data_IF_182241315982
#
_entry.id   IF_182241315982
#
_cell.length_a   1.000
_cell.length_b   1.000
_cell.length_c   1.000
_cell.angle_alpha   90.00
_cell.angle_beta   90.00
_cell.angle_gamma   90.00
#
_symmetry.space_group_name_H-M   'P 1'
#
loop_
_entity.id
_entity.type
_entity.pdbx_description
1 polymer ?
#
# COMPACT_ATOMS: atom_id res chain seq x y z
N UNK A 1 -23.21 -2.88 10.56
CA UNK A 1 -22.20 -3.20 10.03
C UNK A 1 -23.09 -4.14 8.99
N UNK A 2 -23.69 -3.78 7.89
CA UNK A 2 -24.35 -4.75 7.06
C UNK A 2 -23.66 -6.03 5.78
N UNK A 3 -24.27 -6.85 5.55
CA UNK A 3 -23.58 -7.77 4.70
C UNK A 3 -22.63 -7.74 3.76
N UNK A 4 -22.70 -6.84 3.32
CA UNK A 4 -21.57 -5.99 2.24
C UNK A 4 -20.21 -5.90 2.97
N UNK A 5 -19.90 -5.57 4.01
CA UNK A 5 -18.69 -4.92 4.96
C UNK A 5 -17.94 -6.15 4.71
N UNK A 6 -16.65 -6.11 3.97
CA UNK A 6 -15.36 -7.02 3.61
C UNK A 6 -14.85 -6.65 5.48
N UNK A 7 -14.84 -6.44 6.12
CA UNK A 7 -14.44 -6.38 7.30
C UNK A 7 -13.26 -5.10 7.69
N UNK A 8 -12.36 -4.98 8.89
CA UNK A 8 -11.49 -4.02 8.97
C UNK A 8 -10.30 -4.01 7.90
N UNK A 9 -9.96 -3.17 7.75
CA UNK A 9 -8.32 -3.45 6.65
C UNK A 9 -7.33 -3.50 7.64
N UNK A 10 -6.57 -4.22 7.77
CA UNK A 10 -5.26 -4.49 8.59
C UNK A 10 -3.80 -4.97 7.34
N UNK A 11 -2.75 -4.90 7.68
CA UNK A 11 -1.83 -5.24 7.39
C UNK A 11 -1.78 -6.90 7.53
N UNK A 12 -1.65 -7.66 6.50
CA UNK A 12 -1.36 -9.24 6.53
C UNK A 12 0.28 -9.93 7.34
N UNK A 13 0.80 -9.54 7.59
CA UNK A 13 2.11 -9.57 8.05
C UNK A 13 2.60 -8.16 8.95
N UNK A 14 2.43 -7.34 10.12
CA UNK A 14 2.46 -6.39 10.53
C UNK A 14 3.39 -6.99 11.55
N UNK A 15 4.67 -5.77 12.18
CA UNK A 15 5.12 -6.04 13.40
C UNK A 15 4.48 -6.60 14.67
N UNK A 16 5.12 -7.41 15.28
CA UNK A 16 4.12 -8.74 16.40
C UNK A 16 3.33 -7.78 17.53
N UNK A 17 2.49 -8.13 18.04
CA UNK A 17 1.83 -7.53 18.84
C UNK A 17 0.10 -6.88 18.46
N UNK A 18 -0.46 -5.87 18.97
CA UNK A 18 -2.00 -5.24 18.54
C UNK A 18 -1.82 -4.50 17.71
N UNK A 19 -0.78 -4.23 16.81
CA UNK A 19 -0.64 -3.22 15.79
C UNK A 19 -0.18 -3.95 14.68
N UNK A 20 -1.23 -4.49 14.62
CA UNK A 20 -1.50 -4.87 12.67
C UNK A 20 -1.81 -4.11 11.69
N UNK A 21 -2.17 -2.75 12.58
CA UNK A 21 -2.18 -1.27 11.94
C UNK A 21 -0.53 -0.83 11.15
N UNK A 22 0.31 -1.49 11.58
CA UNK A 22 1.59 -0.76 11.99
C UNK A 22 2.51 -1.77 10.47
N UNK A 23 3.18 -1.30 9.59
CA UNK A 23 4.03 -1.82 8.53
C UNK A 23 5.38 -1.45 8.59
N UNK A 24 6.55 -1.64 8.72
CA UNK A 24 8.02 -1.53 8.68
C UNK A 24 8.76 -2.60 7.59
N UNK A 25 9.76 -1.72 7.04
CA UNK A 25 10.82 -2.90 6.93
C UNK A 25 11.51 -3.31 7.55
N UNK A 26 11.31 -5.01 7.27
CA UNK A 26 12.05 -5.99 8.21
C UNK A 26 13.07 -5.74 8.00
N UNK A 27 14.61 -5.76 8.61
CA UNK A 27 15.42 -5.12 8.35
C UNK A 27 16.49 -6.81 8.42
N UNK A 28 15.50 -7.59 8.64
CA UNK A 28 16.18 -9.58 8.20
C UNK A 28 16.25 -9.70 7.38
N UNK A 29 15.04 -9.79 6.38
CA UNK A 29 15.29 -10.60 4.99
C UNK A 29 15.15 -9.80 3.91
N UNK A 30 15.46 -9.90 2.70
CA UNK A 30 14.65 -9.64 1.79
C UNK A 30 13.54 -9.90 1.02
N UNK A 31 12.67 -10.43 1.82
CA UNK A 31 11.52 -10.57 2.25
C UNK A 31 10.94 -10.07 2.67
N UNK A 32 10.99 -8.85 3.54
CA UNK A 32 10.47 -8.29 4.71
C UNK A 32 10.20 -6.78 4.19
N UNK A 33 10.25 -6.62 2.78
CA UNK A 33 10.39 -5.43 1.95
C UNK A 33 8.71 -5.14 1.30
N UNK A 34 7.98 -6.32 1.53
CA UNK A 34 6.59 -5.67 1.10
C UNK A 34 5.31 -5.93 2.11
N UNK A 35 4.92 -5.00 2.50
CA UNK A 35 3.64 -4.57 3.01
C UNK A 35 2.30 -5.34 2.37
N UNK A 36 1.52 -6.39 2.57
CA UNK A 36 0.06 -6.39 2.06
C UNK A 36 -0.91 -5.90 2.83
N UNK A 37 -1.84 -5.19 2.23
CA UNK A 37 -3.32 -5.78 3.02
C UNK A 37 -3.44 -6.74 3.39
N UNK A 38 -4.62 -7.11 4.14
CA UNK A 38 -5.06 -8.39 4.63
C UNK A 38 -6.61 -8.68 3.35
N UNK A 39 -6.94 -8.10 2.35
CA UNK A 39 -7.79 -7.99 2.29
C UNK A 39 -8.07 -7.34 0.71
N UNK A 40 -8.96 -7.87 -0.61
CA UNK A 40 -9.00 -6.61 -1.16
C UNK A 40 -10.07 -5.81 -1.25
N UNK A 41 -9.52 -4.75 -2.15
CA UNK A 41 -9.93 -3.20 -1.93
C UNK A 41 -11.15 -3.33 -3.38
N UNK A 42 -12.01 -2.43 -2.75
CA UNK A 42 -12.93 -1.83 -4.13
C UNK A 42 -12.36 -0.68 -5.07
N UNK A 43 -12.62 -0.35 -6.13
CA UNK A 43 -12.46 0.24 -7.21
C UNK A 43 -13.16 1.58 -6.57
N UNK A 44 -12.61 2.89 -6.03
CA UNK A 44 -12.45 3.67 -5.55
C UNK A 44 -12.74 3.78 -4.05
N UNK A 45 -12.19 2.58 -3.41
CA UNK A 45 -12.25 2.49 -1.85
C UNK A 45 -11.01 3.19 -1.95
N UNK A 46 -10.69 4.31 -0.70
CA UNK A 46 -9.82 4.54 -0.40
C UNK A 46 -8.63 3.96 0.83
N UNK A 47 -7.77 3.91 1.01
CA UNK A 47 -7.12 3.56 1.72
C UNK A 47 -5.90 4.98 2.49
N UNK A 48 -6.08 4.82 3.48
CA UNK A 48 -5.70 6.24 4.15
C UNK A 48 -4.37 5.58 4.96
N UNK A 49 -3.02 6.32 4.83
CA UNK A 49 -1.57 6.00 5.87
C UNK A 49 -1.34 6.69 6.25
N UNK A 50 -0.53 6.71 7.21
CA UNK A 50 0.47 7.69 7.88
C UNK A 50 2.02 7.20 8.13
N UNK A 51 2.49 8.33 7.68
CA UNK A 51 4.20 7.89 7.95
C UNK A 51 5.00 7.90 9.52
N UNK A 52 5.10 7.24 10.09
CA UNK A 52 5.88 7.20 11.63
C UNK A 52 7.66 7.92 11.73
N UNK A 53 8.15 7.40 10.48
CA UNK A 53 9.71 7.89 11.18
C UNK A 53 9.94 8.44 9.12
N UNK A 54 11.08 9.43 10.07
CA UNK A 54 11.92 9.84 8.34
C UNK A 54 12.27 8.39 7.90
N UNK A 55 12.60 8.95 6.48
CA UNK A 55 13.32 7.96 5.79
C UNK A 55 14.74 8.01 5.85
N UNK A 56 15.88 6.93 6.97
CA UNK A 56 17.20 7.16 6.93
C UNK A 56 17.85 7.37 5.36
N UNK A 57 17.52 7.81 4.60
CA UNK A 57 18.15 8.04 3.10
C UNK A 57 17.62 8.32 2.13
N UNK A 58 18.00 9.76 1.89
CA UNK A 58 17.32 10.71 1.07
C UNK A 58 17.29 10.22 -0.56
N UNK A 59 17.57 8.63 -0.78
CA UNK A 59 16.87 8.37 -2.14
C UNK A 59 16.03 7.10 -2.28
N UNK A 60 15.44 7.00 -1.28
CA UNK A 60 14.59 5.57 -1.43
C UNK A 60 13.18 5.73 -0.72
N UNK A 61 12.50 6.20 -2.04
CA UNK A 61 11.05 6.35 -1.75
C UNK A 61 10.27 4.69 -1.45
N UNK A 62 9.22 4.89 -0.65
CA UNK A 62 8.38 4.13 -0.79
C UNK A 62 7.11 3.71 -2.02
N UNK A 63 7.15 2.59 -2.40
CA UNK A 63 6.11 2.35 -3.61
C UNK A 63 4.82 1.89 -2.85
N UNK A 64 3.66 2.08 -3.99
CA UNK A 64 2.38 1.55 -3.62
C UNK A 64 1.89 0.76 -4.75
N UNK A 65 1.67 -0.39 -4.47
CA UNK A 65 1.13 -1.25 -5.18
C UNK A 65 -0.19 -1.65 -5.24
N UNK A 66 -0.16 -1.87 -6.32
CA UNK A 66 -2.11 -3.00 -6.36
C UNK A 66 -1.26 -4.31 -7.24
N UNK A 67 -2.38 -5.27 -7.11
CA UNK A 67 -1.98 -6.51 -7.86
C UNK A 67 -3.59 -7.35 -7.92
N UNK A 68 -3.75 -7.95 -9.28
CA UNK A 68 -4.80 -9.02 -8.89
C UNK A 68 -4.65 -10.55 -8.29
N UNK A 69 -3.15 -10.49 -7.60
CA UNK A 69 -2.73 -11.89 -7.02
C UNK A 69 -3.04 -11.96 -5.44
N UNK A 70 -3.72 -12.52 -5.12
CA UNK A 70 -4.07 -12.58 -3.42
C UNK A 70 -3.11 -12.72 -2.72
N UNK A 71 -2.37 -12.45 -1.65
CA UNK A 71 -1.37 -12.47 -0.86
C UNK A 71 -1.63 -13.28 0.36
N UNK A 72 -2.53 -14.35 0.37
CA UNK A 72 -2.66 -15.30 1.23
C UNK A 72 -2.51 -16.57 0.35
N UNK A 73 -2.22 -16.86 -1.19
CA UNK A 73 -2.05 -17.73 -1.91
C UNK A 73 -1.13 -17.36 -2.68
N UNK A 74 -0.29 -16.14 -2.93
CA UNK A 74 0.88 -16.33 -3.90
C UNK A 74 2.15 -16.02 -2.06
N UNK A 75 3.25 -16.82 -2.41
CA UNK A 75 4.55 -17.09 -1.77
C UNK A 75 5.15 -16.08 -2.44
N UNK A 76 5.37 -15.44 -1.08
CA UNK A 76 6.14 -14.30 -1.01
C UNK A 76 7.49 -13.68 -1.80
N UNK A 77 7.93 -14.61 -2.76
CA UNK A 77 9.03 -14.32 -3.41
C UNK A 77 8.60 -13.53 -5.07
N UNK A 78 7.66 -14.00 -5.46
CA UNK A 78 7.52 -13.47 -6.96
C UNK A 78 7.04 -12.40 -6.97
N UNK A 79 8.40 -11.22 -7.42
CA UNK A 79 8.64 -10.11 -7.90
C UNK A 79 8.22 -10.15 -9.41
N UNK A 80 7.46 -9.56 -10.14
CA UNK A 80 6.98 -9.57 -11.65
C UNK A 80 6.06 -10.41 -12.26
N UNK A 81 4.76 -10.52 -11.85
CA UNK A 81 3.35 -11.17 -12.56
C UNK A 81 2.54 -10.15 -12.96
N UNK A 82 2.38 -10.12 -14.20
CA UNK A 82 1.57 -9.83 -15.27
C UNK A 82 0.18 -9.88 -13.87
N UNK A 83 -0.90 -8.70 -14.01
CA UNK A 83 -1.47 -8.54 -13.27
C UNK A 83 -1.13 -7.59 -11.87
N UNK A 84 0.02 -6.85 -11.94
CA UNK A 84 0.60 -6.46 -11.06
C UNK A 84 0.86 -4.80 -11.64
N UNK A 85 1.25 -3.68 -10.87
CA UNK A 85 1.70 -2.20 -10.60
C UNK A 85 2.01 -1.79 -9.70
N UNK A 86 3.57 -1.43 -9.66
CA UNK A 86 3.95 -0.79 -8.41
C UNK A 86 3.67 1.09 -9.19
N UNK A 87 3.48 2.28 -8.08
CA UNK A 87 3.89 3.71 -8.10
C UNK A 87 4.51 4.02 -7.33
N UNK A 88 5.71 5.15 -7.72
CA UNK A 88 5.96 5.94 -6.44
C UNK A 88 5.07 6.75 -5.92
N UNK A 89 5.56 6.55 -4.91
CA UNK A 89 5.28 7.93 -3.94
C UNK A 89 6.31 8.89 -4.40
N UNK A 90 6.20 10.33 -4.62
CA UNK A 90 6.98 11.77 -4.48
C UNK A 90 7.35 11.59 -3.15
N UNK A 91 8.31 11.60 -3.15
CA UNK A 91 9.40 11.95 -2.05
C UNK A 91 8.81 12.99 -0.70
N UNK A 92 8.13 14.04 -1.36
CA UNK A 92 7.45 15.35 -0.63
C UNK A 92 6.20 14.75 0.41
N UNK A 93 5.87 13.26 -0.48
CA UNK A 93 4.67 13.30 0.57
C UNK A 93 5.02 11.92 1.79
N UNK A 94 6.35 11.52 1.97
CA UNK A 94 7.21 10.60 2.76
C UNK A 94 7.46 11.12 4.04
N UNK A 95 7.25 12.27 4.27
CA UNK A 95 7.53 12.91 5.32
C UNK A 95 6.64 12.05 7.08
N UNK A 96 7.61 12.75 8.03
CA UNK A 96 7.11 12.63 9.11
C UNK A 96 5.80 12.65 9.67
N UNK A 97 4.63 11.68 10.19
CA UNK A 97 3.24 12.02 10.26
C UNK A 97 2.77 12.93 9.50
N UNK A 98 2.86 12.53 7.68
CA UNK A 98 2.26 12.97 6.92
C UNK A 98 1.54 11.70 6.53
N UNK A 99 0.31 12.20 6.18
CA UNK A 99 -1.15 11.14 5.97
C UNK A 99 -0.96 11.63 4.27
N UNK A 100 -1.43 10.32 3.94
CA UNK A 100 -1.80 10.60 2.08
C UNK A 100 -3.49 9.57 2.26
N UNK A 101 -3.60 9.65 1.55
CA UNK A 101 -4.95 8.52 0.70
C UNK A 101 -4.55 8.10 -0.42
N UNK A 102 -4.92 7.41 -0.61
CA UNK A 102 -4.72 6.70 -1.76
C UNK A 102 -5.58 5.58 -2.56
N UNK A 103 -6.11 5.72 -3.99
CA UNK A 103 -6.97 4.76 -4.47
C UNK A 103 -6.74 4.55 -6.23
N UNK A 104 -7.52 3.34 -6.39
CA UNK A 104 -7.52 3.10 -7.64
C UNK A 104 -8.94 3.55 -8.24
N UNK A 105 -8.86 4.08 -9.03
CA UNK A 105 -10.12 4.72 -9.75
C UNK A 105 -10.81 3.69 -11.76
N UNK A 106 -12.14 3.72 -12.00
CA UNK A 106 -12.21 3.16 -13.63
C UNK A 106 -11.26 3.41 -14.21
N UNK A 107 -11.02 4.34 -14.27
CA UNK A 107 -9.91 4.55 -15.61
C UNK A 107 -8.77 3.86 -15.48
N UNK A 108 -8.47 3.13 -14.63
CA UNK A 108 -6.73 2.48 -14.17
C UNK A 108 -6.22 3.36 -13.33
N UNK A 109 -6.82 4.68 -12.62
CA UNK A 109 -5.17 5.44 -12.27
C UNK A 109 -4.90 5.11 -10.79
N UNK A 110 -3.73 5.53 -10.66
CA UNK A 110 -3.72 5.60 -8.84
C UNK A 110 -4.03 7.11 -8.95
N UNK A 111 -5.08 7.07 -7.93
CA UNK A 111 -5.18 8.62 -7.35
C UNK A 111 -4.11 8.25 -5.92
N UNK A 112 -3.21 9.55 -5.33
CA UNK A 112 -3.10 9.82 -4.34
C UNK A 112 -3.17 11.32 -4.01
N UNK A 113 -3.64 11.36 -2.71
CA UNK A 113 -4.19 12.61 -2.51
C UNK A 113 -3.14 12.58 -0.89
N UNK A 114 -2.62 13.73 -1.00
CA UNK A 114 -1.55 14.61 0.61
C UNK A 114 -2.89 15.54 0.87
N UNK A 115 -2.32 15.58 2.60
CA UNK A 115 -3.03 16.24 3.63
C UNK A 115 -3.62 17.60 3.01
N UNK A 116 -2.23 18.60 2.06
CA UNK A 116 -2.89 19.53 1.15
C UNK A 116 -4.15 19.77 0.28
N UNK A 117 -4.53 18.58 -0.21
CA UNK A 117 -5.48 17.81 -1.09
C UNK A 117 -4.33 17.83 -2.47
N UNK A 118 -3.92 18.17 -2.38
CA UNK A 118 -3.02 17.80 -4.04
C UNK A 118 -3.11 16.92 -4.40
N UNK A 119 -3.48 16.40 -5.37
CA UNK A 119 -3.48 14.81 -6.17
C UNK A 119 -2.52 14.43 -7.00
N UNK A 120 -2.29 13.59 -7.22
CA UNK A 120 -1.03 12.74 -8.26
C UNK A 120 -2.02 11.99 -8.75
N UNK A 121 -1.38 11.68 -10.14
CA UNK A 121 -2.39 10.60 -10.90
C UNK A 121 -1.53 9.89 -11.61
N UNK A 122 -1.04 8.38 -11.06
CA UNK A 122 -0.28 7.24 -11.77
C UNK A 122 -0.91 6.40 -12.54
N UNK A 123 -1.06 6.33 -13.63
CA UNK A 123 -1.71 5.07 -15.13
C UNK A 123 -0.86 3.88 -14.04
N UNK A 124 -2.17 2.40 -13.73
CA UNK A 124 -1.95 1.45 -13.27
C UNK A 124 -1.72 0.74 -14.92
N UNK A 125 -0.84 -0.07 -15.09
CA UNK A 125 -1.07 -0.90 -16.12
C UNK A 125 -0.81 -2.57 -15.61
N UNK A 126 -1.44 -3.44 -16.53
CA UNK A 126 -1.70 -4.66 -16.27
C UNK A 126 -2.66 -5.19 -15.08
N UNK A 127 -3.48 -4.09 -14.59
CA UNK A 127 -4.41 -4.89 -13.50
C UNK A 127 -5.61 -4.68 -14.67
N UNK A 128 -6.57 -6.38 -13.90
CA UNK A 128 -7.73 -6.43 -14.69
C UNK A 128 -8.89 -6.20 -13.66
N UNK A 129 -9.77 -5.07 -13.72
CA UNK A 129 -10.73 -5.12 -12.76
C UNK A 129 -11.90 -5.58 -12.31
N UNK A 130 -12.21 -6.53 -12.98
CA UNK A 130 -13.19 -7.57 -13.12
C UNK A 130 -12.20 -8.77 -11.78
N UNK A 131 -11.27 -8.53 -11.61
CA UNK A 131 -10.74 -9.66 -10.65
C UNK A 131 -10.55 -8.63 -9.36
N UNK A 132 -10.27 -9.83 -7.50
CA UNK A 132 -10.20 -8.96 -6.69
C UNK A 132 -8.69 -8.50 -7.35
N UNK A 133 -8.87 -6.75 -5.77
CA UNK A 133 -7.23 -5.86 -6.38
C UNK A 133 -6.78 -6.28 -5.07
N UNK A 134 -5.69 -6.01 -4.71
CA UNK A 134 -5.01 -6.06 -3.66
C UNK A 134 -4.24 -5.02 -3.52
N UNK A 135 -3.84 -4.50 -2.32
CA UNK A 135 -2.99 -3.36 -1.92
C UNK A 135 -1.82 -3.93 -1.11
N UNK A 136 -0.47 -3.55 -1.74
CA UNK A 136 1.14 -3.79 -1.00
C UNK A 136 1.85 -2.25 -1.31
N UNK A 137 2.45 -2.43 -0.24
CA UNK A 137 3.54 -1.17 0.14
C UNK A 137 4.55 -1.85 -0.36
N UNK A 138 5.46 -1.60 -1.01
CA UNK A 138 7.24 -1.84 -1.71
C UNK A 138 7.71 -0.77 -0.48
N UNK A 139 8.95 -1.15 0.17
CA UNK A 139 9.54 -0.59 1.37
C UNK A 139 11.07 -0.66 0.43
N UNK A 140 11.18 -0.71 -0.61
CA UNK A 140 12.54 -0.70 -1.34
C UNK A 140 13.12 0.50 -0.56
N UNK A 141 14.48 -0.20 -0.10
CA UNK A 141 15.34 1.04 0.44
C UNK A 141 14.98 1.66 1.52
N UNK A 142 13.48 2.43 2.21
CA UNK A 142 13.27 2.93 2.95
C UNK A 142 13.19 2.01 4.58
N UNK A 143 13.78 2.62 5.57
CA UNK A 143 13.34 2.46 7.00
C UNK A 143 12.11 3.03 7.62
N UNK A 144 11.20 3.62 6.67
CA UNK A 144 10.28 4.02 6.84
C UNK A 144 8.88 3.18 7.46
N UNK A 145 8.63 3.41 8.95
CA UNK A 145 6.79 2.87 9.39
C UNK A 145 5.85 3.82 8.71
N UNK A 146 5.27 2.51 8.32
CA UNK A 146 3.45 3.36 7.89
C UNK A 146 2.78 3.01 8.62
N UNK A 147 1.64 3.45 9.54
CA UNK A 147 0.59 3.01 9.94
C UNK A 147 -0.72 3.58 8.70
N UNK A 148 -1.17 2.08 8.85
CA UNK A 148 -2.98 2.37 8.35
C UNK A 148 -3.92 3.37 9.14
N UNK A 149 -4.37 3.64 8.96
CA UNK A 149 -5.39 4.55 9.37
C UNK A 149 -6.98 4.43 8.95
N UNK A 150 -6.95 3.66 7.91
CA UNK A 150 -8.55 2.72 7.80
C UNK A 150 -8.78 3.31 6.41
N UNK A 151 -9.69 2.49 5.68
CA UNK A 151 -10.21 2.52 4.62
C UNK A 151 -11.55 3.46 4.61
N UNK A 152 -12.27 4.21 3.25
CA UNK A 152 -13.04 4.87 3.16
C UNK A 152 -13.62 4.81 2.16
#
# INVERSE_FOLDING_TARGET
CGSRCLGPMKFLSGAEGNARSLASKDTTSCTGRLAFLCRSVKVNEKVRIQFESLPQDEHRAIGIGFTNDSPLTSTRTQRHRTGSCLVPLPEDLCLPFAEIEFWLNYAVYVIIRASDRTKYYMKAEGLNLHEPIFVFLDFCGSTSKVRLLGTF
#
